data_IF_090128230433
#
_entry.id   IF_090128230433
#
_cell.length_a   1.000
_cell.length_b   1.000
_cell.length_c   1.000
_cell.angle_alpha   90.00
_cell.angle_beta   90.00
_cell.angle_gamma   90.00
#
_symmetry.space_group_name_H-M   'P 1'
#
loop_
_entity.id
_entity.type
_entity.pdbx_description
1 polymer ?
#
# COMPACT_ATOMS: atom_id res chain seq x y z
N UNK A 1 52.36 42.39 -5.06
CA UNK A 1 51.12 41.76 -4.96
C UNK A 1 51.41 40.43 -4.13
N UNK A 2 50.50 40.07 -3.11
CA UNK A 2 50.42 38.70 -2.66
C UNK A 2 49.29 37.74 -2.93
N UNK A 3 49.63 37.29 -4.57
CA UNK A 3 48.36 36.66 -4.79
C UNK A 3 47.80 35.20 -4.38
N UNK A 4 49.10 34.63 -3.68
CA UNK A 4 48.80 33.22 -2.81
C UNK A 4 47.72 33.34 -1.37
N UNK A 5 47.90 34.26 -0.99
CA UNK A 5 47.00 34.63 0.37
C UNK A 5 45.06 34.46 0.01
N UNK A 6 45.23 34.96 -1.41
CA UNK A 6 43.87 35.26 -1.67
C UNK A 6 43.42 33.96 -2.41
N UNK A 7 44.29 33.62 -3.10
CA UNK A 7 43.74 31.72 -3.29
C UNK A 7 43.90 30.72 -2.15
N UNK A 8 44.95 31.14 -0.61
CA UNK A 8 44.44 30.11 0.40
C UNK A 8 42.86 30.60 0.90
N UNK A 9 42.64 32.09 0.73
CA UNK A 9 41.18 32.31 1.39
C UNK A 9 39.89 31.80 0.60
N UNK A 10 40.32 31.41 -0.56
CA UNK A 10 39.06 30.83 -1.53
C UNK A 10 39.01 29.48 -1.14
N UNK A 11 39.93 29.37 -0.99
CA UNK A 11 40.18 27.62 -1.30
C UNK A 11 39.53 27.29 -0.03
N UNK A 12 39.76 28.11 1.45
CA UNK A 12 38.85 27.71 2.64
C UNK A 12 37.39 27.97 2.47
N UNK A 13 36.79 29.22 1.66
CA UNK A 13 35.48 29.71 1.32
C UNK A 13 34.84 28.29 0.75
N UNK A 14 35.69 27.70 0.21
CA UNK A 14 34.60 26.55 -1.09
C UNK A 14 35.09 25.07 -0.22
N UNK A 15 35.49 25.02 0.80
CA UNK A 15 35.45 23.84 1.71
C UNK A 15 34.15 23.93 2.84
N UNK A 16 34.19 25.40 3.11
CA UNK A 16 32.93 25.70 4.40
C UNK A 16 31.58 25.34 3.30
N UNK A 17 31.90 25.86 2.19
CA UNK A 17 30.71 25.76 1.50
C UNK A 17 29.93 24.23 1.01
N UNK A 18 31.14 23.29 1.08
CA UNK A 18 31.01 21.77 0.81
C UNK A 18 30.53 21.12 1.83
N UNK A 19 31.20 21.64 2.97
CA UNK A 19 30.92 21.09 4.72
C UNK A 19 29.37 21.43 5.06
N UNK A 20 29.06 22.65 4.06
CA UNK A 20 27.40 23.34 4.68
C UNK A 20 26.30 22.23 3.50
N UNK A 21 26.64 22.31 2.89
CA UNK A 21 25.67 21.64 1.37
C UNK A 21 25.88 19.91 1.99
N UNK A 22 26.83 19.28 2.54
CA UNK A 22 27.25 18.01 3.31
C UNK A 22 26.31 17.89 4.65
N UNK A 23 26.40 19.01 5.37
CA UNK A 23 25.46 18.93 6.44
C UNK A 23 23.77 18.95 6.15
N UNK A 24 23.76 19.69 5.07
CA UNK A 24 22.44 20.27 4.93
C UNK A 24 21.99 18.98 4.58
N UNK A 25 22.78 17.91 3.59
CA UNK A 25 22.00 16.72 2.77
C UNK A 25 21.85 15.67 4.05
N UNK A 26 23.24 15.54 5.30
CA UNK A 26 22.85 14.24 6.13
C UNK A 26 21.57 15.02 7.07
N UNK A 27 21.08 16.09 7.07
CA UNK A 27 19.78 16.82 8.19
C UNK A 27 18.76 15.95 7.56
N UNK A 28 18.14 16.21 6.08
CA UNK A 28 17.29 15.82 5.60
C UNK A 28 17.21 14.34 5.53
N UNK A 29 18.26 13.58 5.40
CA UNK A 29 17.91 11.98 5.76
C UNK A 29 17.49 12.25 7.00
N UNK A 30 18.34 12.52 7.91
CA UNK A 30 17.93 12.16 8.94
C UNK A 30 16.36 12.91 9.66
N UNK A 31 16.03 14.08 9.18
CA UNK A 31 14.68 14.18 9.23
C UNK A 31 13.72 12.91 8.45
N UNK A 32 14.37 12.67 7.25
CA UNK A 32 13.11 12.13 6.69
C UNK A 32 12.97 10.76 7.80
N UNK A 33 14.20 10.19 8.33
CA UNK A 33 14.25 8.69 8.72
C UNK A 33 13.70 8.87 9.93
N UNK A 34 13.89 10.55 10.34
CA UNK A 34 12.86 10.18 11.65
C UNK A 34 11.87 9.99 11.73
N UNK A 35 10.89 10.94 10.71
CA UNK A 35 9.48 11.02 10.33
C UNK A 35 8.95 9.78 9.92
N UNK A 36 9.72 8.74 9.30
CA UNK A 36 9.23 7.59 9.03
C UNK A 36 9.49 6.65 10.13
N UNK A 37 10.41 6.76 11.19
CA UNK A 37 10.41 5.96 12.61
C UNK A 37 9.09 6.21 13.42
N UNK A 38 8.64 7.29 13.30
CA UNK A 38 7.44 8.04 14.20
C UNK A 38 6.19 7.80 13.58
N UNK A 39 6.19 7.40 12.05
CA UNK A 39 5.01 6.91 11.78
C UNK A 39 4.93 5.34 11.69
N UNK A 40 5.54 4.87 11.81
CA UNK A 40 6.31 3.16 11.85
C UNK A 40 5.82 2.95 13.16
N UNK A 41 6.03 3.56 14.07
CA UNK A 41 5.82 3.74 16.03
C UNK A 41 4.32 3.50 15.87
N UNK A 42 3.73 4.39 14.84
CA UNK A 42 2.27 4.60 15.05
C UNK A 42 1.68 3.72 14.35
N UNK A 43 2.24 2.96 13.30
CA UNK A 43 1.65 2.51 12.83
C UNK A 43 1.26 0.90 13.86
N UNK A 44 0.08 0.78 14.41
CA UNK A 44 -0.22 -0.51 14.98
C UNK A 44 0.28 -1.69 14.16
N UNK A 45 0.84 -2.92 14.34
CA UNK A 45 1.52 -3.53 13.94
C UNK A 45 0.08 -4.83 13.75
N UNK A 46 -0.76 -4.70 13.39
CA UNK A 46 -2.04 -5.34 12.89
C UNK A 46 -1.48 -6.65 12.29
N UNK A 47 -1.22 -7.51 12.51
CA UNK A 47 -1.38 -8.99 12.76
C UNK A 47 -2.77 -9.39 11.99
N UNK A 48 -2.25 -9.39 10.41
CA UNK A 48 -3.47 -10.39 9.51
C UNK A 48 -3.16 -11.29 9.49
N UNK A 49 -4.43 -12.04 10.20
CA UNK A 49 -4.65 -13.39 10.26
C UNK A 49 -4.44 -13.99 8.49
N UNK A 50 -4.08 -15.63 8.21
CA UNK A 50 -4.89 -15.73 7.22
C UNK A 50 -6.16 -15.50 7.46
N UNK A 51 -7.12 -14.87 6.03
CA UNK A 51 -8.51 -15.00 6.45
C UNK A 51 -9.21 -13.34 7.04
N UNK A 52 -8.11 -12.58 7.25
CA UNK A 52 -8.72 -11.60 8.20
C UNK A 52 -8.87 -10.11 7.11
N UNK A 53 -8.83 -10.76 5.80
CA UNK A 53 -8.58 -10.00 4.73
C UNK A 53 -9.91 -10.75 3.77
N UNK A 54 -11.39 -11.14 4.24
CA UNK A 54 -12.41 -11.97 3.81
C UNK A 54 -13.07 -10.37 3.24
N UNK A 55 -13.31 -10.79 1.74
CA UNK A 55 -14.29 -9.53 1.46
C UNK A 55 -15.42 -9.65 2.23
N UNK A 56 -16.80 -9.24 2.23
CA UNK A 56 -17.56 -9.21 3.13
C UNK A 56 -18.51 -9.07 2.44
N UNK A 57 -18.63 -10.00 0.96
CA UNK A 57 -19.88 -9.65 0.42
C UNK A 57 -20.94 -11.10 0.85
N UNK A 58 -22.00 -10.55 0.91
CA UNK A 58 -23.05 -11.42 1.28
C UNK A 58 -23.48 -12.53 -0.18
N UNK A 59 -23.77 -13.51 0.06
CA UNK A 59 -23.94 -14.18 -1.04
C UNK A 59 -24.49 -14.02 -2.45
N UNK A 60 -24.47 -14.87 -3.34
CA UNK A 60 -25.29 -14.95 -4.73
C UNK A 60 -26.43 -14.37 -5.05
N UNK A 61 -26.94 -13.33 -5.37
CA UNK A 61 -27.85 -12.43 -5.66
C UNK A 61 -28.06 -12.86 -7.72
N UNK A 62 -29.38 -12.75 -7.58
CA UNK A 62 -29.67 -12.73 -9.14
C UNK A 62 -30.32 -11.26 -9.20
N UNK A 63 -29.50 -10.48 -10.45
CA UNK A 63 -30.53 -9.46 -10.72
C UNK A 63 -31.38 -9.31 -11.78
N UNK A 64 -32.24 -8.60 -11.15
CA UNK A 64 -33.83 -8.97 -11.72
C UNK A 64 -34.17 -7.33 -12.74
N UNK A 65 -33.91 -6.42 -12.27
CA UNK A 65 -34.02 -5.15 -13.19
C UNK A 65 -32.74 -4.33 -12.92
N UNK A 66 -32.46 -3.74 -14.08
CA UNK A 66 -31.41 -2.75 -14.14
C UNK A 66 -32.16 -1.16 -14.36
N UNK A 67 -31.98 -0.55 -13.51
CA UNK A 67 -32.18 0.96 -13.79
C UNK A 67 -31.25 1.88 -14.38
N UNK A 68 -31.70 3.10 -15.14
CA UNK A 68 -30.80 4.12 -15.53
C UNK A 68 -29.88 4.87 -14.40
N UNK A 69 -28.59 5.06 -14.65
CA UNK A 69 -27.58 6.02 -13.33
C UNK A 69 -27.65 4.48 -12.74
N UNK A 70 -27.49 3.06 -12.63
CA UNK A 70 -26.91 2.44 -12.34
C UNK A 70 -27.52 1.33 -10.57
N UNK A 71 -28.85 2.12 -10.67
CA UNK A 71 -29.46 1.15 -9.51
C UNK A 71 -29.82 -0.51 -10.23
N UNK A 72 -30.01 -0.75 -9.63
CA UNK A 72 -30.37 -2.68 -9.54
C UNK A 72 -31.05 -3.47 -8.30
N UNK A 73 -31.91 -4.01 -8.83
CA UNK A 73 -32.91 -4.95 -8.11
C UNK A 73 -32.17 -6.19 -8.35
N UNK A 74 -31.95 -6.58 -6.83
CA UNK A 74 -30.97 -8.09 -6.83
C UNK A 74 -32.55 -9.09 -5.99
N UNK A 75 -32.50 -10.10 -6.39
CA UNK A 75 -33.49 -11.09 -5.42
C UNK A 75 -32.75 -12.27 -5.00
N UNK A 76 -33.11 -12.51 -4.04
CA UNK A 76 -32.27 -13.79 -2.83
C UNK A 76 -32.94 -15.14 -3.59
N UNK A 77 -32.45 -15.73 -4.22
CA UNK A 77 -32.97 -17.16 -4.66
C UNK A 77 -33.65 -18.18 -2.89
N UNK A 78 -33.26 -18.08 -2.44
CA UNK A 78 -33.35 -18.80 -0.81
C UNK A 78 -35.13 -18.30 -0.32
N UNK A 79 -34.87 -17.14 -0.43
CA UNK A 79 -36.10 -16.14 0.58
C UNK A 79 -36.58 -15.79 -0.59
N UNK A 80 -36.59 -15.70 -1.72
CA UNK A 80 -37.47 -15.03 -2.83
C UNK A 80 -37.35 -13.18 -2.67
N UNK A 81 -36.62 -12.80 -1.73
CA UNK A 81 -36.96 -11.59 -1.36
C UNK A 81 -36.03 -10.54 -2.20
N UNK A 82 -36.62 -9.35 -2.88
CA UNK A 82 -35.88 -8.37 -3.52
C UNK A 82 -35.49 -7.12 -2.83
N UNK A 83 -34.12 -6.79 -3.29
CA UNK A 83 -33.93 -5.56 -2.74
C UNK A 83 -33.11 -4.73 -3.75
N UNK A 84 -33.75 -3.50 -3.43
CA UNK A 84 -32.94 -2.42 -4.39
C UNK A 84 -31.53 -1.90 -3.61
N UNK A 85 -30.68 -1.62 -4.65
CA UNK A 85 -29.34 -1.69 -4.20
C UNK A 85 -28.46 -0.63 -5.42
N UNK A 86 -27.23 0.33 -4.95
CA UNK A 86 -26.79 0.79 -6.13
C UNK A 86 -25.37 -0.57 -6.90
N UNK A 87 -25.51 -0.33 -7.92
CA UNK A 87 -24.43 -1.11 -8.55
C UNK A 87 -23.23 -1.18 -8.51
N UNK A 88 -22.68 -0.17 -7.97
CA UNK A 88 -21.20 0.00 -7.46
C UNK A 88 -21.03 -1.19 -5.96
N UNK A 89 -22.11 -1.25 -5.44
CA UNK A 89 -22.22 -2.27 -4.53
C UNK A 89 -22.28 -3.80 -4.35
N UNK A 90 -22.06 -4.25 -5.85
CA UNK A 90 -22.18 -5.14 -6.51
C UNK A 90 -20.91 -5.91 -7.18
N UNK A 91 -20.87 -6.84 -6.89
CA UNK A 91 -19.60 -7.81 -7.31
C UNK A 91 -19.61 -8.78 -8.43
N UNK A 92 -19.88 -9.17 -9.85
CA UNK A 92 -20.05 -10.41 -10.76
C UNK A 92 -19.38 -11.25 -9.76
N UNK A 93 -20.52 -12.57 -9.71
CA UNK A 93 -20.23 -14.00 -9.52
C UNK A 93 -19.83 -14.55 -10.70
N UNK A 94 -18.36 -15.00 -10.27
CA UNK A 94 -18.21 -16.26 -11.04
C UNK A 94 -18.43 -17.83 -10.72
N UNK A 95 -19.17 -18.11 -11.56
CA UNK A 95 -19.24 -19.72 -10.96
C UNK A 95 -18.39 -20.40 -11.20
N UNK A 96 -17.59 -20.78 -10.65
CA UNK A 96 -16.25 -21.56 -10.78
C UNK A 96 -14.96 -21.23 -10.03
N UNK A 97 -15.26 -20.59 -8.94
CA UNK A 97 -14.03 -21.09 -8.12
C UNK A 97 -13.87 -22.24 -7.37
N UNK A 98 -13.48 -23.47 -7.87
CA UNK A 98 -13.36 -24.48 -7.48
C UNK A 98 -12.08 -24.18 -6.42
N UNK A 99 -12.19 -23.89 -4.73
CA UNK A 99 -11.01 -23.93 -4.22
C UNK A 99 -9.97 -25.03 -4.22
N UNK A 100 -9.37 -25.34 -5.44
CA UNK A 100 -7.85 -26.30 -5.45
C UNK A 100 -6.89 -25.82 -4.07
N UNK A 101 -7.44 -26.54 -3.05
CA UNK A 101 -6.54 -26.76 -1.91
C UNK A 101 -4.75 -26.06 -2.74
N UNK A 102 -4.79 -25.21 -2.39
CA UNK A 102 -3.44 -24.38 -2.49
C UNK A 102 -2.67 -25.22 -1.87
N UNK A 103 -1.65 -26.10 -2.41
CA UNK A 103 -0.59 -27.41 -1.66
C UNK A 103 0.33 -25.62 -1.36
N UNK A 104 0.56 -25.58 -0.09
CA UNK A 104 0.88 -24.67 0.48
C UNK A 104 2.68 -25.16 0.35
N UNK A 105 3.54 -25.44 -0.32
CA UNK A 105 4.35 -25.26 -0.98
C UNK A 105 5.38 -24.71 0.15
N UNK A 106 5.80 -25.48 0.95
CA UNK A 106 6.81 -24.63 2.00
C UNK A 106 8.09 -24.73 1.56
N UNK A 107 8.26 -23.28 1.29
CA UNK A 107 9.65 -23.26 0.68
C UNK A 107 10.26 -23.37 1.68
N UNK A 108 11.76 -24.02 1.42
CA UNK A 108 12.62 -24.89 2.42
C UNK A 108 13.72 -23.47 2.00
N UNK A 109 14.33 -23.26 2.94
CA UNK A 109 15.95 -22.24 2.51
C UNK A 109 16.67 -22.64 1.36
N UNK A 110 17.20 -22.10 0.24
CA UNK A 110 18.05 -23.15 -0.29
C UNK A 110 19.45 -23.41 0.12
N UNK A 111 19.62 -24.60 0.17
CA UNK A 111 20.63 -25.19 0.63
C UNK A 111 21.85 -24.31 -0.70
N UNK A 112 22.88 -23.99 -0.07
CA UNK A 112 24.12 -23.58 -0.82
C UNK A 112 25.36 -24.53 0.17
N UNK A 113 25.79 -25.08 -1.18
CA UNK A 113 26.96 -25.84 -0.86
C UNK A 113 28.58 -25.10 -1.43
#
# INVERSE_FOLDING_TARGET
MNFDAAGQQRKLQIQELEELQNRAFDNAVTYKAKTKAFHDKQLSNKKFKVGKLQSKWTGPFVVTKVYPYGAMDIQNMETGKIFKVNGHRLKPFYEGFQPHSVEVNSLHAPSYN
#
